data_IF_144451806298
#
_entry.id   IF_144451806298
#
_cell.length_a   1.000
_cell.length_b   1.000
_cell.length_c   1.000
_cell.angle_alpha   90.00
_cell.angle_beta   90.00
_cell.angle_gamma   90.00
#
_symmetry.space_group_name_H-M   'P 1'
#
loop_
_entity.id
_entity.type
_entity.pdbx_description
1 polymer ?
#
# COMPACT_ATOMS: atom_id res chain seq x y z
N UNK A 1 -21.41 2.47 23.06
CA UNK A 1 -20.54 1.81 22.11
C UNK A 1 -19.26 2.72 22.31
N UNK A 2 -18.45 2.46 22.80
CA UNK A 2 -17.00 3.24 22.46
C UNK A 2 -16.08 2.26 21.98
N UNK A 3 -16.20 1.89 20.40
CA UNK A 3 -15.38 2.00 19.50
C UNK A 3 -14.30 2.94 19.96
N UNK A 4 -13.34 2.72 20.51
CA UNK A 4 -12.31 3.35 20.86
C UNK A 4 -11.57 3.94 19.36
N UNK A 5 -11.72 5.00 19.23
CA UNK A 5 -11.10 6.07 17.56
C UNK A 5 -9.31 5.55 17.46
N UNK A 6 -9.27 4.21 17.79
CA UNK A 6 -7.33 3.82 18.14
C UNK A 6 -7.67 2.92 16.87
N UNK A 7 -8.30 1.77 16.46
CA UNK A 7 -8.14 0.85 15.85
C UNK A 7 -7.79 0.93 14.23
N UNK A 8 -8.16 2.42 13.63
CA UNK A 8 -8.02 3.00 12.66
C UNK A 8 -6.62 2.80 12.24
N UNK A 9 -5.31 2.94 13.26
CA UNK A 9 -3.84 3.06 13.48
C UNK A 9 -3.58 1.65 12.56
N UNK A 10 -4.29 0.48 12.37
CA UNK A 10 -3.62 -0.25 11.94
C UNK A 10 -4.08 -0.09 10.04
N UNK A 11 -5.30 -0.02 9.46
CA UNK A 11 -4.87 -0.17 8.37
C UNK A 11 -3.73 1.36 7.53
N UNK A 12 -3.72 2.57 8.27
CA UNK A 12 -2.52 3.20 8.84
C UNK A 12 -1.28 3.03 8.47
N UNK A 13 -0.94 2.05 9.61
CA UNK A 13 0.30 1.52 9.41
C UNK A 13 0.48 0.45 8.15
N UNK A 14 -0.41 -0.05 7.84
CA UNK A 14 -0.46 -0.90 6.44
C UNK A 14 -0.04 0.03 5.74
N UNK A 15 -1.24 0.71 5.07
CA UNK A 15 -0.99 2.05 4.41
C UNK A 15 0.74 2.44 4.28
N UNK A 16 1.21 2.87 5.06
CA UNK A 16 2.63 3.64 5.40
C UNK A 16 3.42 2.47 4.68
N UNK A 17 3.74 1.23 5.51
CA UNK A 17 4.33 0.25 5.18
C UNK A 17 4.33 0.01 3.71
N UNK A 18 3.16 -0.21 2.83
CA UNK A 18 3.00 -0.89 1.59
C UNK A 18 3.79 0.84 0.43
N UNK A 19 3.58 1.71 0.89
CA UNK A 19 3.72 3.14 0.02
C UNK A 19 5.44 3.34 0.33
N UNK A 20 5.42 3.17 1.66
CA UNK A 20 7.47 2.97 2.32
C UNK A 20 7.97 2.10 0.93
N UNK A 21 7.53 0.70 0.89
CA UNK A 21 7.90 -0.37 0.48
C UNK A 21 7.71 0.27 -0.99
N UNK A 22 6.92 0.95 -1.85
CA UNK A 22 6.61 1.11 -3.30
C UNK A 22 7.80 2.33 -3.52
N UNK A 23 8.22 3.46 -2.95
CA UNK A 23 9.10 3.88 -3.24
C UNK A 23 10.62 4.24 -2.96
N UNK A 24 10.83 3.45 -1.36
CA UNK A 24 12.20 2.87 -1.39
C UNK A 24 12.52 2.08 -1.76
N UNK A 25 11.99 0.64 -2.30
CA UNK A 25 12.51 -0.07 -2.82
C UNK A 25 13.09 -0.36 -3.94
N UNK A 26 14.91 -0.66 -4.02
CA UNK A 26 15.06 -0.37 -5.24
C UNK A 26 14.83 -0.80 -6.61
N UNK A 27 14.48 -0.68 -7.47
CA UNK A 27 14.33 -1.12 -9.23
C UNK A 27 15.28 -1.02 -9.86
N UNK A 28 15.25 -2.19 -10.26
CA UNK A 28 16.32 -2.32 -11.47
C UNK A 28 15.64 -2.13 -13.04
N UNK A 29 16.13 -1.10 -13.85
CA UNK A 29 15.63 -1.49 -15.44
C UNK A 29 14.88 -3.07 -15.75
N UNK A 30 13.96 -3.49 -16.21
CA UNK A 30 13.95 -4.75 -16.50
C UNK A 30 13.82 -4.62 -18.33
N UNK A 31 14.25 -3.25 -18.66
CA UNK A 31 14.75 -3.04 -20.46
C UNK A 31 15.49 -2.10 -20.33
N UNK A 32 16.64 -2.04 -21.36
CA UNK A 32 17.74 -0.97 -21.75
C UNK A 32 17.09 -0.41 -21.90
N UNK A 33 15.50 -0.84 -22.96
CA UNK A 33 15.10 0.28 -23.87
C UNK A 33 13.61 1.46 -22.89
N UNK A 34 13.98 2.85 -22.08
CA UNK A 34 13.65 3.81 -21.29
C UNK A 34 12.00 3.58 -20.41
N UNK A 35 11.12 2.53 -21.23
CA UNK A 35 10.17 2.39 -20.52
C UNK A 35 9.60 1.27 -19.72
N UNK A 36 9.82 1.59 -18.31
CA UNK A 36 9.58 0.11 -17.25
C UNK A 36 8.19 0.52 -16.81
N UNK A 37 7.41 -0.61 -16.83
CA UNK A 37 5.77 -1.00 -16.50
C UNK A 37 5.81 -1.05 -15.48
N UNK A 38 7.02 -1.65 -14.20
CA UNK A 38 7.71 -2.10 -13.40
C UNK A 38 7.18 -1.43 -11.65
N UNK A 39 7.76 -0.14 -12.19
CA UNK A 39 7.04 0.60 -10.92
C UNK A 39 5.56 0.88 -11.14
N UNK A 40 4.65 1.06 -11.78
CA UNK A 40 3.45 1.38 -12.05
C UNK A 40 3.11 0.21 -11.47
N UNK A 41 3.13 -0.81 -11.98
CA UNK A 41 2.55 -2.48 -10.84
C UNK A 41 2.72 -2.39 -9.59
N UNK A 42 4.39 -2.11 -9.30
CA UNK A 42 4.71 -1.76 -7.97
C UNK A 42 3.60 -0.95 -6.98
N UNK A 43 3.33 0.49 -7.36
CA UNK A 43 2.74 1.81 -6.67
C UNK A 43 1.18 0.80 -6.99
N UNK A 44 0.49 0.47 -7.79
CA UNK A 44 -0.73 -0.34 -8.14
C UNK A 44 -0.90 -1.33 -6.95
N UNK A 45 0.03 -2.08 -6.92
CA UNK A 45 0.25 -3.28 -5.28
C UNK A 45 0.06 -3.01 -4.28
N UNK A 46 0.70 -1.55 -4.12
CA UNK A 46 0.42 -0.96 -2.83
C UNK A 46 -0.51 -0.04 -2.50
N UNK A 47 -1.10 0.58 -3.61
CA UNK A 47 -2.73 1.18 -3.36
C UNK A 47 -3.68 0.18 -2.98
N UNK A 48 -3.75 -0.89 -4.16
CA UNK A 48 -4.20 -2.11 -3.67
C UNK A 48 -4.49 -2.99 -2.21
N UNK A 49 -2.98 -2.95 -1.91
CA UNK A 49 -2.85 -3.65 -0.32
C UNK A 49 -3.51 -2.51 0.59
N UNK A 50 -3.12 -1.38 0.35
CA UNK A 50 -3.50 -0.17 0.97
C UNK A 50 -5.33 0.05 1.62
N UNK A 51 -5.87 -0.57 0.21
CA UNK A 51 -7.31 -0.29 0.03
C UNK A 51 -7.97 -1.18 1.04
N UNK A 52 -7.46 -2.70 0.96
CA UNK A 52 -7.99 -3.67 1.33
C UNK A 52 -8.18 -3.59 2.96
N UNK A 53 -6.42 -2.95 3.28
CA UNK A 53 -6.54 -2.74 4.44
C UNK A 53 -8.34 -1.85 5.38
N UNK A 54 -8.09 -1.21 4.80
CA UNK A 54 -9.50 -0.11 4.94
C UNK A 54 -10.79 -1.18 4.97
N UNK A 55 -10.92 -1.20 4.15
CA UNK A 55 -12.11 -2.14 3.58
C UNK A 55 -12.22 -3.67 4.48
N UNK A 56 -11.09 -4.30 4.54
CA UNK A 56 -11.57 -5.32 5.51
C UNK A 56 -11.49 -4.65 7.00
N UNK A 57 -10.95 -3.25 7.38
CA UNK A 57 -11.44 -2.86 8.75
C UNK A 57 -12.44 -1.99 8.96
N UNK A 58 -13.08 -1.47 7.84
CA UNK A 58 -14.17 -0.63 7.88
C UNK A 58 -15.51 -1.90 7.57
N UNK A 59 -15.04 -2.82 7.56
CA UNK A 59 -16.39 -4.44 7.44
C UNK A 59 -16.14 -5.19 8.80
N UNK A 60 -15.03 -4.52 9.76
CA UNK A 60 -15.13 -5.41 10.93
C UNK A 60 -15.38 -4.24 11.95
N UNK A 61 -15.69 -2.90 11.55
CA UNK A 61 -15.76 -2.00 12.76
C UNK A 61 -16.76 -0.61 12.54
#
# INVERSE_FOLDING_TARGET
MTVSISWWAIPALITAISFSWAFFTPMKPSSDYGFDIMPLFRLGAALIGSLVAWLVWALIF
#
